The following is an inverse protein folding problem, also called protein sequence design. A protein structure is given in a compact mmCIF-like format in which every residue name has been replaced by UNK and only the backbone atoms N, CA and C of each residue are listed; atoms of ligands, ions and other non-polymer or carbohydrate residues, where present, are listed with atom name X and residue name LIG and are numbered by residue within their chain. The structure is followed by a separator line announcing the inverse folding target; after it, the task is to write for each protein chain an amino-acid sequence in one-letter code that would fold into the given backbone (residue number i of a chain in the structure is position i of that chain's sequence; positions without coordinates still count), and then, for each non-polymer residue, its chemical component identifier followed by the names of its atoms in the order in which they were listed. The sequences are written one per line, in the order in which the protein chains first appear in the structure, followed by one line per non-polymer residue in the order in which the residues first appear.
data_IF_322334371949
#
_entry.id   IF_322334371949
#
_cell.length_a   1.000
_cell.length_b   1.000
_cell.length_c   1.000
_cell.angle_alpha   90.00
_cell.angle_beta   90.00
_cell.angle_gamma   90.00
#
_symmetry.space_group_name_H-M   'P 1'
#
loop_
_entity.id
_entity.type
_entity.pdbx_description
1 polymer ?
#
# COMPACT_ATOMS: atom_id res chain seq x y z
N UNK A 1 25.26 -5.18 16.24
CA UNK A 1 24.30 -6.16 16.34
C UNK A 1 24.88 -7.67 15.35
N UNK A 2 24.96 -8.93 16.25
CA UNK A 2 24.98 -9.81 15.09
C UNK A 2 23.52 -10.29 14.46
N UNK A 3 23.08 -10.11 13.78
CA UNK A 3 22.15 -10.39 13.56
C UNK A 3 22.26 -11.66 12.04
N UNK A 4 21.62 -12.61 11.83
CA UNK A 4 21.76 -13.34 10.37
C UNK A 4 20.50 -12.34 9.69
N UNK A 5 20.60 -12.18 8.37
CA UNK A 5 20.68 -11.49 7.76
C UNK A 5 19.53 -12.02 7.07
N UNK A 6 19.43 -13.82 6.78
CA UNK A 6 18.70 -14.48 6.21
C UNK A 6 17.61 -15.48 6.76
N UNK A 7 18.10 -15.69 8.40
CA UNK A 7 17.05 -15.87 9.18
C UNK A 7 16.14 -14.61 8.99
N UNK A 8 16.62 -13.30 9.58
CA UNK A 8 15.74 -12.68 9.41
C UNK A 8 14.41 -11.98 7.91
N UNK A 9 15.40 -12.58 7.05
CA UNK A 9 14.12 -12.91 5.59
C UNK A 9 13.53 -13.57 5.65
N UNK A 10 13.63 -14.81 6.18
CA UNK A 10 12.91 -15.76 5.97
C UNK A 10 11.74 -15.97 7.13
N UNK A 11 12.19 -15.28 8.26
CA UNK A 11 10.73 -14.42 9.12
C UNK A 11 10.21 -13.47 8.15
N UNK A 12 10.41 -12.83 7.81
CA UNK A 12 9.88 -11.36 7.03
C UNK A 12 8.86 -12.01 6.10
N UNK A 13 9.74 -12.90 5.17
CA UNK A 13 8.56 -13.64 4.27
C UNK A 13 7.80 -14.87 4.68
N UNK A 14 7.67 -15.41 6.06
CA UNK A 14 6.92 -15.93 6.20
C UNK A 14 5.55 -15.66 7.38
N UNK A 15 6.22 -14.42 7.78
CA UNK A 15 5.61 -13.57 9.14
C UNK A 15 4.20 -13.27 8.38
N UNK A 16 2.82 -13.84 9.23
CA UNK A 16 1.56 -13.44 8.76
C UNK A 16 1.16 -12.36 9.57
N UNK A 17 2.28 -11.91 11.11
CA UNK A 17 1.48 -10.51 11.31
C UNK A 17 2.54 -9.66 11.19
N UNK A 18 2.34 -8.13 11.30
CA UNK A 18 2.93 -6.98 11.34
C UNK A 18 4.23 -7.31 12.48
N UNK A 19 5.73 -6.96 12.27
CA UNK A 19 6.82 -7.05 13.00
C UNK A 19 7.85 -5.49 12.94
N UNK A 20 7.68 -5.24 14.41
CA UNK A 20 8.69 -4.12 14.38
C UNK A 20 10.12 -4.84 14.80
N UNK A 21 10.80 -3.87 14.09
CA UNK A 21 12.81 -3.82 14.03
C UNK A 21 12.74 -2.28 14.69
N UNK A 22 13.26 -2.60 15.76
CA UNK A 22 14.12 -1.57 16.68
C UNK A 22 15.41 -1.62 16.18
N UNK A 23 16.14 -0.35 16.01
CA UNK A 23 17.50 -0.16 16.01
C UNK A 23 18.22 -1.05 15.52
N UNK A 24 18.00 -1.27 14.14
CA UNK A 24 18.59 -2.26 13.57
C UNK A 24 19.16 -2.10 12.58
N UNK A 25 18.40 -0.99 11.75
CA UNK A 25 19.41 -0.05 10.75
C UNK A 25 20.04 1.25 11.66
N UNK A 26 21.13 1.26 10.84
CA UNK A 26 21.68 2.12 11.69
C UNK A 26 22.69 3.16 10.28
N UNK A 27 21.96 3.02 9.50
CA UNK A 27 21.85 4.62 8.71
C UNK A 27 21.86 6.16 9.16
N UNK A 28 22.99 6.45 8.64
CA UNK A 28 22.98 7.99 8.84
C UNK A 28 22.05 8.70 8.80
N UNK A 29 21.09 8.75 7.88
CA UNK A 29 19.73 9.56 7.89
C UNK A 29 19.12 9.52 9.50
N UNK A 30 19.22 8.31 10.06
CA UNK A 30 18.96 8.64 11.90
C UNK A 30 19.02 9.80 12.29
N UNK A 31 20.29 10.25 11.75
CA UNK A 31 20.89 11.48 12.48
C UNK A 31 20.66 12.90 11.83
N UNK A 32 19.93 12.72 10.78
CA UNK A 32 19.26 14.09 10.01
C UNK A 32 18.39 15.20 10.63
N UNK A 33 18.84 15.96 10.65
CA UNK A 33 17.72 16.99 11.63
C UNK A 33 17.17 17.53 9.98
N UNK A 34 16.24 18.96 10.15
CA UNK A 34 15.71 19.38 9.25
C UNK A 34 16.79 20.17 8.35
N UNK A 35 17.98 20.91 8.88
CA UNK A 35 18.19 21.17 8.08
C UNK A 35 19.02 20.65 7.08
N UNK A 36 19.74 19.10 7.55
CA UNK A 36 19.85 18.32 6.10
C UNK A 36 18.99 18.22 5.67
N UNK A 37 18.01 17.92 5.87
CA UNK A 37 16.40 17.64 4.71
C UNK A 37 16.37 18.90 3.79
N UNK A 38 16.96 19.84 4.44
CA UNK A 38 16.48 21.12 3.57
C UNK A 38 17.66 21.38 2.70
N UNK A 39 19.02 20.92 2.93
CA UNK A 39 19.88 20.91 2.21
C UNK A 39 20.06 19.91 0.68
N UNK A 40 19.36 18.92 1.16
CA UNK A 40 19.25 17.54 0.09
C UNK A 40 18.30 18.28 -1.06
N UNK A 41 17.07 18.59 -0.25
CA UNK A 41 15.51 19.09 -1.35
C UNK A 41 15.84 20.67 -1.50
N UNK A 42 17.00 21.17 -1.50
CA UNK A 42 16.86 22.51 -1.57
C UNK A 42 16.06 23.06 -3.31
N UNK A 43 16.94 22.23 -4.15
CA UNK A 43 16.41 22.81 -5.64
C UNK A 43 15.43 21.86 -5.80
N UNK A 44 14.65 21.31 -5.43
CA UNK A 44 13.45 20.59 -5.45
C UNK A 44 12.29 21.10 -5.34
N UNK A 45 11.66 21.32 -6.27
CA UNK A 45 9.28 21.40 -6.76
C UNK A 45 8.84 20.86 -6.10
N UNK A 46 8.45 20.21 -4.89
CA UNK A 46 7.83 19.09 -4.42
C UNK A 46 6.62 19.70 -4.63
N UNK A 47 5.80 18.81 -4.98
CA UNK A 47 4.28 18.51 -5.46
C UNK A 47 3.53 17.70 -3.96
N UNK A 48 2.77 18.58 -3.39
CA UNK A 48 2.18 18.09 -1.48
C UNK A 48 0.94 17.81 -2.13
N UNK A 49 -0.07 17.17 -1.86
CA UNK A 49 -1.17 16.69 -1.71
C UNK A 49 -1.59 17.46 -0.20
N UNK A 50 -2.89 18.23 -0.46
CA UNK A 50 -3.26 19.48 0.53
C UNK A 50 -4.80 18.84 1.49
N UNK A 51 -4.51 18.68 2.59
CA UNK A 51 -6.14 18.22 3.14
C UNK A 51 -5.96 19.65 4.30
N UNK A 52 -7.26 18.97 5.21
CA UNK A 52 -7.38 19.29 6.54
C UNK A 52 -6.84 18.83 7.57
N UNK A 53 -5.83 19.03 8.82
CA UNK A 53 -6.24 18.65 9.89
C UNK A 53 -7.46 18.86 10.77
N UNK A 54 -8.34 18.22 10.68
CA UNK A 54 -9.97 18.31 11.26
C UNK A 54 -10.58 17.27 11.43
N UNK A 55 -11.98 16.68 11.69
CA UNK A 55 -12.46 15.79 11.64
C UNK A 55 -13.17 16.16 10.60
N UNK A 56 -13.38 14.95 9.43
CA UNK A 56 -14.28 15.34 8.41
C UNK A 56 -15.06 14.13 8.38
N UNK A 57 -16.52 14.24 7.59
CA UNK A 57 -17.35 13.29 7.76
C UNK A 57 -16.85 11.91 6.52
N UNK A 58 -16.27 12.49 5.27
CA UNK A 58 -15.60 11.51 4.63
C UNK A 58 -14.02 11.58 4.59
N UNK A 59 -13.45 10.34 4.32
CA UNK A 59 -11.71 10.00 3.91
C UNK A 59 -11.41 11.60 3.10
N UNK A 60 -10.34 11.85 3.72
CA UNK A 60 -9.33 13.01 2.55
C UNK A 60 -8.68 12.36 2.04
N UNK A 61 -9.20 11.57 0.24
CA UNK A 61 -8.70 10.49 -0.08
C UNK A 61 -8.09 11.58 -1.29
N UNK A 62 -7.11 10.86 -2.07
CA UNK A 62 -5.55 11.49 -2.97
C UNK A 62 -6.46 12.57 -3.92
N UNK A 63 -7.56 12.18 -4.78
CA UNK A 63 -8.41 12.45 -5.60
C UNK A 63 -9.21 13.72 -5.01
N UNK A 64 -9.58 13.89 -3.71
CA UNK A 64 -10.90 15.25 -3.15
C UNK A 64 -9.42 15.81 -2.42
N UNK A 65 -8.26 15.94 -2.24
CA UNK A 65 -7.36 17.08 -2.09
C UNK A 65 -6.67 17.65 -2.86
N UNK A 66 -6.76 18.60 -2.92
CA UNK A 66 -5.91 19.58 -3.54
C UNK A 66 -4.24 19.36 -4.05
N UNK A 67 -3.52 19.87 -5.05
CA UNK A 67 -2.39 19.67 -4.98
C UNK A 67 -1.59 21.26 -5.15
N UNK A 68 -0.65 21.25 -3.95
CA UNK A 68 0.23 22.51 -4.16
C UNK A 68 1.45 22.15 -4.36
N UNK A 69 2.27 22.73 -4.98
CA UNK A 69 3.73 22.51 -5.13
C UNK A 69 4.47 23.95 -4.52
N UNK A 70 5.83 23.65 -4.27
CA UNK A 70 6.42 24.70 -3.22
C UNK A 70 8.09 23.90 -2.97
N UNK A 71 8.74 24.72 -2.31
CA UNK A 71 10.48 24.31 -1.66
C UNK A 71 9.83 23.83 -0.45
N UNK A 72 10.90 23.07 -0.04
CA UNK A 72 11.03 22.45 1.17
C UNK A 72 10.83 23.39 2.28
N UNK A 73 11.23 24.83 1.82
CA UNK A 73 11.33 25.61 2.81
C UNK A 73 9.66 26.37 3.32
N UNK A 74 8.87 26.47 2.03
CA UNK A 74 7.79 26.27 1.98
C UNK A 74 6.76 25.08 2.71
N UNK A 75 7.43 24.12 2.66
CA UNK A 75 6.83 23.20 3.71
C UNK A 75 7.05 23.25 5.37
N UNK A 76 8.24 23.68 5.37
CA UNK A 76 8.67 24.06 6.58
C UNK A 76 7.88 25.27 7.44
N UNK A 77 7.90 26.52 6.76
CA UNK A 77 6.68 27.29 6.71
C UNK A 77 5.71 27.25 7.18
N UNK A 78 4.89 26.16 6.40
CA UNK A 78 3.63 25.69 6.89
C UNK A 78 3.67 24.96 7.78
N UNK A 79 4.13 24.33 8.24
CA UNK A 79 4.32 23.18 9.25
C UNK A 79 4.77 24.35 10.46
N UNK A 80 5.30 25.28 10.87
CA UNK A 80 5.30 25.78 11.53
C UNK A 80 4.09 27.20 11.67
N UNK A 81 3.09 27.14 10.68
CA UNK A 81 1.86 28.09 10.92
C UNK A 81 0.79 27.20 11.71
N UNK A 82 -0.18 27.81 12.47
CA UNK A 82 -1.54 27.92 13.03
C UNK A 82 -2.39 27.16 11.86
N UNK A 83 -1.77 27.00 10.58
CA UNK A 83 -2.76 26.32 9.81
C UNK A 83 -3.76 25.23 10.05
N UNK A 84 -4.90 25.00 9.57
CA UNK A 84 -5.65 23.67 9.60
C UNK A 84 -5.13 22.69 8.61
N UNK A 85 -4.43 23.40 7.75
CA UNK A 85 -4.02 22.01 6.84
C UNK A 85 -2.72 21.25 7.19
N UNK A 86 -2.32 20.13 6.14
CA UNK A 86 -1.55 19.40 6.21
C UNK A 86 -0.78 19.22 4.82
N UNK A 87 0.31 18.91 4.76
CA UNK A 87 1.08 18.69 3.58
C UNK A 87 1.46 17.57 3.21
N UNK A 88 1.61 17.10 2.12
CA UNK A 88 1.61 15.70 2.10
C UNK A 88 2.48 15.04 0.54
N UNK A 89 3.81 14.81 0.92
CA UNK A 89 4.63 14.40 -0.50
C UNK A 89 4.47 13.29 -0.56
N UNK A 90 3.52 12.68 -1.00
CA UNK A 90 3.33 11.04 -0.65
C UNK A 90 3.74 10.17 -1.79
N UNK A 91 4.14 9.02 -2.06
CA UNK A 91 4.00 8.05 -3.06
C UNK A 91 5.18 8.46 -4.03
N UNK A 92 6.27 8.93 -3.53
CA UNK A 92 7.34 9.51 -4.66
C UNK A 92 8.18 8.75 -5.07
N UNK A 93 8.41 8.06 -6.07
CA UNK A 93 9.98 7.06 -6.24
C UNK A 93 10.87 7.64 -6.40
N UNK A 94 11.69 7.32 -5.84
CA UNK A 94 12.97 7.84 -5.85
C UNK A 94 13.80 8.22 -6.54
N UNK A 95 13.90 7.00 -7.74
CA UNK A 95 14.25 7.02 -8.91
C UNK A 95 13.50 8.06 -10.02
N UNK A 96 12.68 8.96 -9.50
CA UNK A 96 12.13 9.61 -10.79
C UNK A 96 12.15 11.06 -9.79
N UNK A 97 11.92 10.96 -8.33
CA UNK A 97 11.98 12.92 -7.82
C UNK A 97 13.44 13.00 -7.21
N UNK A 98 14.06 12.00 -6.87
CA UNK A 98 14.72 12.31 -5.62
C UNK A 98 16.52 11.83 -6.63
N UNK A 99 16.35 11.86 -8.09
CA UNK A 99 17.48 11.04 -8.80
C UNK A 99 19.14 11.42 -8.49
N UNK A 100 19.29 13.16 -8.12
CA UNK A 100 20.66 13.62 -7.78
C UNK A 100 20.69 13.33 -6.75
N UNK A 101 20.10 13.39 -5.45
CA UNK A 101 20.39 13.34 -3.88
C UNK A 101 21.32 11.92 -3.55
N UNK A 102 22.55 11.91 -4.29
CA UNK A 102 23.56 10.87 -3.78
C UNK A 102 23.39 10.13 -2.09
N UNK A 103 23.47 11.73 -1.58
CA UNK A 103 23.35 11.31 -0.11
C UNK A 103 22.73 11.06 0.46
N UNK A 104 21.33 11.00 0.34
CA UNK A 104 19.94 9.99 0.30
C UNK A 104 20.11 8.38 0.52
N UNK A 105 20.40 8.78 -1.52
CA UNK A 105 20.27 7.43 -1.81
C UNK A 105 21.51 6.17 -0.85
N UNK A 106 22.31 6.50 -1.02
CA UNK A 106 23.70 5.49 -0.42
C UNK A 106 23.34 5.29 1.03
N UNK A 107 22.40 5.98 1.70
CA UNK A 107 22.21 6.04 3.28
C UNK A 107 20.71 4.68 3.23
N UNK A 108 20.69 4.33 1.90
CA UNK A 108 19.20 3.21 2.23
C UNK A 108 20.12 1.95 1.96
N UNK A 109 19.56 0.97 2.64
CA UNK A 109 20.27 -0.33 2.51
C UNK A 109 18.93 -0.72 2.93
N UNK A 110 18.58 -2.35 2.95
CA UNK A 110 17.92 -3.33 3.05
C UNK A 110 18.54 -4.47 3.64
N UNK A 111 19.61 -4.28 3.11
CA UNK A 111 20.81 -5.58 3.75
C UNK A 111 20.47 -6.10 4.87
N UNK A 112 20.39 -5.84 6.08
CA UNK A 112 20.50 -5.91 6.95
C UNK A 112 19.31 -6.62 7.77
N UNK A 113 17.95 -6.81 6.79
CA UNK A 113 16.92 -7.34 6.53
C UNK A 113 17.46 -8.57 5.65
N UNK A 114 18.21 -8.46 5.42
CA UNK A 114 18.33 -9.97 4.49
C UNK A 114 18.19 -9.57 2.94
N UNK A 115 17.82 -8.44 2.61
CA UNK A 115 17.27 -7.86 1.29
C UNK A 115 18.53 -6.87 0.73
N UNK A 116 19.45 -7.08 0.19
CA UNK A 116 20.44 -6.66 -0.47
C UNK A 116 20.61 -6.14 -1.75
N UNK A 117 19.12 -6.74 -2.36
CA UNK A 117 19.12 -6.40 -3.94
C UNK A 117 18.30 -5.43 -4.07
N UNK A 118 17.23 -4.77 -2.98
CA UNK A 118 16.42 -3.97 -2.66
C UNK A 118 17.14 -2.21 -2.62
N UNK A 119 17.31 -1.69 -3.51
CA UNK A 119 17.68 -0.91 -3.75
C UNK A 119 17.01 1.08 -3.16
N UNK A 120 17.74 1.99 -3.38
CA UNK A 120 16.81 3.16 -3.23
C UNK A 120 15.82 3.36 -4.57
N UNK A 121 16.40 2.55 -5.48
CA UNK A 121 15.63 2.61 -6.88
C UNK A 121 14.30 2.33 -6.96
N UNK A 122 14.45 1.41 -6.03
CA UNK A 122 12.86 0.50 -5.68
C UNK A 122 11.48 0.90 -4.39
N UNK A 123 12.60 1.87 -3.95
CA UNK A 123 12.45 2.75 -2.96
C UNK A 123 11.25 4.07 -3.39
N UNK A 124 9.88 4.45 -2.55
CA UNK A 124 9.18 5.24 -2.59
C UNK A 124 9.29 6.17 -0.80
N UNK A 125 9.47 7.42 -1.13
CA UNK A 125 9.64 8.23 0.03
C UNK A 125 7.93 9.19 0.31
N UNK A 126 8.21 9.16 1.83
CA UNK A 126 6.98 10.23 2.29
C UNK A 126 7.74 11.21 3.22
N UNK A 127 6.88 12.53 2.67
CA UNK A 127 7.12 13.49 3.76
C UNK A 127 5.64 14.31 4.27
N UNK A 128 5.60 14.34 5.20
CA UNK A 128 4.35 14.87 5.70
C UNK A 128 4.65 15.92 6.65
N UNK A 129 3.22 16.88 6.78
CA UNK A 129 3.26 17.50 7.79
C UNK A 129 2.58 17.06 9.14
N UNK A 130 2.19 17.60 10.15
CA UNK A 130 1.94 17.07 11.23
C UNK A 130 -0.05 16.90 10.66
N UNK A 131 -0.48 15.62 10.61
CA UNK A 131 -1.72 15.27 10.28
C UNK A 131 -2.17 14.63 8.74
N UNK A 132 -0.74 14.96 8.30
CA UNK A 132 -1.25 14.49 6.78
C UNK A 132 -1.02 12.60 7.54
N UNK A 133 -1.99 11.56 5.98
CA UNK A 133 -2.47 10.98 6.42
C UNK A 133 -2.42 9.99 5.15
N UNK A 134 -2.34 8.61 5.13
CA UNK A 134 -2.80 8.02 3.70
C UNK A 134 -4.54 6.87 4.76
N UNK A 135 -5.30 7.18 3.84
CA UNK A 135 -6.79 6.59 4.20
C UNK A 135 -6.16 4.91 4.20
N UNK A 136 -6.77 4.10 5.21
CA UNK A 136 -6.99 2.56 4.89
C UNK A 136 -7.34 1.68 3.75
N UNK A 137 -5.94 1.60 3.45
CA UNK A 137 -5.91 0.78 2.03
C UNK A 137 -5.42 -0.87 2.33
N UNK A 138 -4.97 -1.60 1.29
CA UNK A 138 -4.40 -2.84 1.38
C UNK A 138 -3.72 -3.08 -0.15
N UNK A 139 -2.02 -2.56 0.35
CA UNK A 139 -1.07 -2.91 -0.77
C UNK A 139 -1.41 -4.69 -1.23
N UNK A 140 -0.82 -4.96 -2.39
CA UNK A 140 -0.91 -6.17 -3.04
C UNK A 140 0.84 -6.57 -3.17
N UNK A 141 1.88 -5.76 -2.57
CA UNK A 141 2.85 -5.94 -3.36
C UNK A 141 3.49 -6.88 -2.51
N UNK A 142 3.08 -7.96 -1.76
CA UNK A 142 3.30 -9.16 -0.94
C UNK A 142 3.67 -8.46 0.19
N UNK A 143 4.99 -7.86 0.60
CA UNK A 143 5.33 -7.75 1.96
C UNK A 143 5.98 -5.71 1.84
N UNK A 144 5.18 -5.00 2.22
CA UNK A 144 6.17 -3.92 2.85
C UNK A 144 6.93 -3.78 3.83
N UNK A 145 8.25 -3.45 3.45
CA UNK A 145 9.33 -2.80 4.27
C UNK A 145 9.58 -1.19 4.85
N UNK A 146 9.15 -0.87 5.58
CA UNK A 146 9.14 0.71 6.06
C UNK A 146 9.71 1.13 6.83
N UNK A 147 10.81 2.34 6.60
CA UNK A 147 11.99 2.69 7.25
C UNK A 147 11.42 4.31 7.87
N UNK A 148 11.09 4.38 9.39
CA UNK A 148 10.72 5.73 9.54
C UNK A 148 12.10 6.23 10.00
N UNK A 149 12.51 7.40 8.85
CA UNK A 149 13.62 8.14 9.14
C UNK A 149 13.84 9.25 10.36
N UNK A 150 12.56 10.20 10.43
CA UNK A 150 12.41 11.31 11.03
C UNK A 150 11.16 11.38 11.32
N UNK A 151 10.55 12.00 12.69
CA UNK A 151 9.28 12.28 13.42
C UNK A 151 8.50 11.03 13.45
N UNK A 152 7.14 11.22 14.10
CA UNK A 152 6.22 9.76 14.69
C UNK A 152 5.68 9.20 13.32
N UNK A 153 5.06 8.10 13.23
CA UNK A 153 3.85 8.15 12.55
C UNK A 153 2.67 7.20 13.60
N UNK A 154 1.68 7.12 13.15
CA UNK A 154 0.67 6.20 13.97
C UNK A 154 0.64 4.89 13.01
N UNK A 155 0.48 3.77 12.84
CA UNK A 155 -0.03 2.91 12.09
C UNK A 155 -1.18 2.27 12.45
N UNK A 156 -2.08 2.03 11.89
CA UNK A 156 -3.28 1.20 12.53
C UNK A 156 -3.42 0.24 11.05
N UNK A 157 -3.14 -1.25 11.42
CA UNK A 157 -3.12 -2.15 10.82
C UNK A 157 -3.78 -2.99 11.23
N UNK A 158 -5.01 -3.65 10.00
CA UNK A 158 -5.82 -4.52 10.17
C UNK A 158 -5.84 -6.17 9.05
N UNK A 159 -5.95 -7.09 10.25
CA UNK A 159 -5.78 -8.42 9.20
C UNK A 159 -6.21 -8.41 8.13
N UNK A 160 -5.98 -9.27 7.05
CA UNK A 160 -6.61 -9.18 6.17
C UNK A 160 -8.08 -10.24 5.73
N UNK A 161 -8.63 -10.85 6.86
CA UNK A 161 -9.83 -11.58 7.60
C UNK A 161 -10.66 -10.52 7.78
N UNK A 162 -10.27 -8.90 8.35
CA UNK A 162 -11.13 -8.33 8.64
C UNK A 162 -12.44 -8.11 7.35
N UNK A 163 -13.49 -7.97 7.79
CA UNK A 163 -14.46 -7.30 6.74
C UNK A 163 -14.65 -6.12 6.60
N UNK A 164 -13.26 -4.96 6.41
CA UNK A 164 -13.16 -4.00 5.82
C UNK A 164 -14.35 -3.31 4.64
N UNK A 165 -15.36 -1.91 4.83
CA UNK A 165 -15.55 -2.32 3.60
C UNK A 165 -15.11 -1.49 2.50
N UNK A 166 -14.84 -2.21 1.39
CA UNK A 166 -13.79 -1.45 0.29
C UNK A 166 -14.91 -0.24 -0.13
N UNK A 167 -14.48 0.66 -0.74
CA UNK A 167 -15.24 2.10 -0.75
C UNK A 167 -14.89 2.72 -2.20
N UNK A 168 -13.52 1.79 -3.17
CA UNK A 168 -13.27 2.20 -4.20
C UNK A 168 -13.06 0.67 -5.32
N UNK A 169 -13.13 0.63 -6.72
CA UNK A 169 -12.97 -0.53 -7.26
C UNK A 169 -12.38 0.12 -8.56
N UNK A 170 -11.21 -0.90 -9.25
CA UNK A 170 -10.69 -2.25 -8.53
C UNK A 170 -9.69 -2.11 -7.39
N UNK A 171 -9.67 -3.11 -6.76
CA UNK A 171 -8.69 -3.01 -5.68
C UNK A 171 -7.26 -3.16 -6.21
N UNK A 172 -6.62 -2.49 -5.44
CA UNK A 172 -4.78 -2.45 -5.74
C UNK A 172 -4.19 -2.80 -6.73
N UNK A 173 -3.48 -2.97 -7.34
CA UNK A 173 -2.22 -3.29 -8.64
C UNK A 173 -2.16 -4.86 -8.16
N UNK A 174 -1.89 -5.78 -8.63
CA UNK A 174 -1.65 -7.31 -7.66
C UNK A 174 -0.11 -7.25 -8.02
N UNK A 175 0.76 -8.33 -6.88
CA UNK A 175 2.12 -8.54 -7.05
C UNK A 175 2.53 -9.04 -8.43
N UNK A 176 3.39 -9.03 -9.16
CA UNK A 176 4.23 -9.13 -10.64
C UNK A 176 4.24 -10.88 -10.19
N UNK A 177 4.13 -11.33 -9.02
CA UNK A 177 4.73 -12.65 -8.86
C UNK A 177 3.74 -13.53 -8.74
N UNK A 178 2.71 -13.00 -8.17
CA UNK A 178 1.14 -14.30 -8.07
C UNK A 178 0.22 -13.74 -9.74
N UNK A 179 0.08 -14.99 -10.22
CA UNK A 179 -0.38 -15.34 -11.62
C UNK A 179 -2.17 -15.27 -11.26
N UNK A 180 -2.14 -15.71 -10.16
CA UNK A 180 -3.77 -16.03 -9.54
C UNK A 180 -4.73 -14.83 -9.57
N UNK A 181 -3.80 -13.88 -8.19
CA UNK A 181 -4.12 -12.96 -8.38
C UNK A 181 -4.46 -11.62 -9.41
N UNK A 182 -3.06 -11.68 -10.14
CA UNK A 182 -3.60 -10.86 -11.61
C UNK A 182 -4.48 -11.62 -12.52
N UNK A 183 -5.15 -12.80 -12.45
CA UNK A 183 -5.25 -13.26 -13.10
C UNK A 183 -7.03 -12.51 -13.26
N UNK A 184 -7.38 -12.60 -11.67
CA UNK A 184 -8.38 -12.45 -11.02
C UNK A 184 -8.69 -10.54 -10.71
N UNK A 185 -7.86 -10.08 -10.72
CA UNK A 185 -7.23 -8.70 -11.00
C UNK A 185 -7.46 -8.19 -12.56
N UNK A 186 -7.31 -8.50 -13.34
CA UNK A 186 -7.64 -8.57 -14.93
C UNK A 186 -8.91 -8.71 -15.40
N UNK A 187 -9.76 -9.72 -14.40
CA UNK A 187 -11.48 -10.18 -14.89
C UNK A 187 -11.93 -8.73 -13.44
N UNK A 188 -11.70 -8.41 -12.86
CA UNK A 188 -11.53 -6.88 -12.28
C UNK A 188 -12.05 -5.73 -13.01
N UNK A 189 -11.12 -5.26 -13.27
CA UNK A 189 -10.60 -4.32 -14.12
C UNK A 189 -11.32 -4.52 -15.84
N UNK A 190 -11.62 -5.88 -16.51
CA UNK A 190 -12.87 -5.35 -17.31
C UNK A 190 -14.56 -5.43 -16.71
N UNK A 191 -14.57 -6.08 -15.79
CA UNK A 191 -15.82 -5.62 -15.17
C UNK A 191 -16.00 -4.26 -15.49
N UNK A 192 -15.12 -3.81 -14.05
CA UNK A 192 -15.26 -2.19 -14.09
C UNK A 192 -14.67 -1.59 -15.31
N UNK A 193 -14.50 -1.59 -16.52
CA UNK A 193 -14.29 -0.90 -17.57
C UNK A 193 -15.47 -0.78 -17.69
N UNK A 194 -16.24 -1.45 -17.95
CA UNK A 194 -18.02 -1.53 -18.84
C UNK A 194 -18.60 -0.44 -17.78
N UNK A 195 -18.35 -0.86 -16.72
CA UNK A 195 -19.23 0.28 -15.95
C UNK A 195 -18.48 1.47 -16.26
N UNK A 196 -17.63 1.86 -15.93
CA UNK A 196 -16.84 3.33 -15.89
C UNK A 196 -17.01 3.79 -17.54
N UNK A 197 -16.97 3.00 -18.40
CA UNK A 197 -17.59 3.75 -19.80
C UNK A 197 -18.82 4.54 -19.67
N UNK A 198 -19.59 3.88 -19.35
CA UNK A 198 -21.16 4.26 -19.47
C UNK A 198 -21.34 5.42 -18.52
N UNK A 199 -20.75 5.50 -17.15
CA UNK A 199 -20.55 6.46 -15.95
C UNK A 199 -20.25 7.90 -16.54
N UNK A 200 -20.55 8.92 -15.88
CA UNK A 200 -20.09 10.19 -16.34
C UNK A 200 -18.88 10.46 -14.97
N UNK A 201 -18.31 11.60 -15.14
CA UNK A 201 -16.76 12.07 -14.84
C UNK A 201 -16.62 12.25 -13.27
N UNK A 202 -17.90 12.68 -12.77
CA UNK A 202 -18.14 12.82 -11.34
C UNK A 202 -18.35 11.29 -10.80
N UNK A 203 -18.96 10.45 -11.21
CA UNK A 203 -19.25 9.68 -10.55
C UNK A 203 -17.82 8.18 -10.88
N UNK A 204 -17.24 8.31 -12.21
CA UNK A 204 -16.03 7.79 -12.27
C UNK A 204 -15.21 8.35 -10.83
N UNK A 205 -14.86 9.34 -10.60
CA UNK A 205 -13.84 10.14 -9.95
C UNK A 205 -13.94 9.48 -8.40
N UNK A 206 -15.29 9.14 -8.00
CA UNK A 206 -15.78 8.69 -6.91
C UNK A 206 -15.48 7.24 -6.52
N UNK A 207 -15.59 6.32 -7.76
CA UNK A 207 -16.07 4.90 -7.22
C UNK A 207 -14.41 4.31 -7.86
N UNK A 208 -13.43 4.95 -8.63
CA UNK A 208 -12.31 4.43 -9.65
C UNK A 208 -11.03 4.68 -8.40
N UNK A 209 -10.43 3.44 -8.19
CA UNK A 209 -9.29 3.96 -7.30
C UNK A 209 -8.10 4.56 -8.25
N UNK A 210 -7.94 5.32 -7.61
CA UNK A 210 -7.00 6.54 -8.43
C UNK A 210 -5.41 5.59 -8.86
N UNK A 211 -4.67 4.70 -8.44
CA UNK A 211 -3.79 4.15 -9.05
C UNK A 211 -4.42 3.44 -10.47
N UNK A 212 -5.14 2.97 -10.69
CA UNK A 212 -6.26 2.16 -11.49
C UNK A 212 -6.32 2.85 -12.71
N UNK A 213 -6.89 4.30 -12.61
CA UNK A 213 -7.14 5.39 -13.43
C UNK A 213 -6.35 5.40 -15.15
N UNK A 214 -5.41 4.90 -14.86
CA UNK A 214 -4.53 4.80 -16.29
C UNK A 214 -4.74 3.76 -17.12
N UNK A 215 -4.65 2.71 -16.01
CA UNK A 215 -4.87 1.24 -16.93
C UNK A 215 -6.26 1.45 -17.44
N UNK A 216 -7.36 1.80 -16.75
CA UNK A 216 -8.98 1.96 -16.84
C UNK A 216 -9.72 2.47 -18.14
N UNK A 217 -8.45 3.99 -18.54
CA UNK A 217 -8.61 5.51 -19.27
C UNK A 217 -8.19 5.31 -20.00
N UNK A 218 -6.75 4.20 -20.31
CA UNK A 218 -5.87 4.40 -21.15
C UNK A 218 -6.13 2.95 -21.82
N UNK A 219 -6.51 1.82 -21.80
CA UNK A 219 -6.75 0.96 -22.43
C UNK A 219 -8.36 0.73 -22.91
N UNK A 220 -7.94 0.30 -24.41
CA UNK A 220 -9.30 -0.19 -24.75
C UNK A 220 -9.71 -1.74 -23.55
N UNK A 221 -11.22 -2.28 -23.68
CA UNK A 221 -11.68 -3.37 -23.54
C UNK A 221 -10.71 -4.14 -24.50
N UNK A 222 -10.19 -4.71 -25.02
CA UNK A 222 -9.70 -5.40 -26.63
C UNK A 222 -8.41 -5.57 -25.65
N UNK A 223 -7.95 -4.74 -25.37
CA UNK A 223 -6.54 -4.74 -24.72
C UNK A 223 -6.35 -5.32 -23.39
N UNK A 224 -7.39 -5.10 -22.59
CA UNK A 224 -7.35 -5.28 -20.99
C UNK A 224 -8.60 -7.24 -20.97
N UNK A 225 -8.92 -7.59 -22.34
CA UNK A 225 -9.12 -8.51 -22.42
C UNK A 225 -7.77 -9.35 -23.13
N UNK A 226 -6.45 -8.58 -23.74
CA UNK A 226 -5.66 -9.53 -24.07
C UNK A 226 -4.93 -10.19 -22.54
N UNK A 227 -4.79 -8.97 -21.91
CA UNK A 227 -4.21 -8.98 -20.33
C UNK A 227 -4.52 -10.00 -19.66
N UNK A 228 -6.09 -10.19 -19.92
CA UNK A 228 -6.87 -11.31 -18.89
C UNK A 228 -6.03 -12.76 -19.87
N UNK A 229 -5.87 -12.89 -20.97
CA UNK A 229 -5.97 -14.12 -21.52
C UNK A 229 -4.48 -14.60 -21.29
N UNK A 230 -3.68 -13.28 -21.10
CA UNK A 230 -1.96 -13.59 -21.17
C UNK A 230 -2.21 -14.04 -19.41
N UNK A 231 -3.16 -13.73 -18.28
CA UNK A 231 -2.79 -13.93 -17.61
C UNK A 231 -3.33 -15.27 -16.92
N UNK A 232 -4.29 -15.60 -17.88
CA UNK A 232 -5.50 -17.27 -17.56
C UNK A 232 -4.34 -18.23 -18.49
N UNK A 233 -3.36 -17.95 -19.48
CA UNK A 233 -2.36 -18.73 -20.19
C UNK A 233 -1.72 -19.13 -18.97
N UNK A 234 -0.62 -17.93 -18.02
CA UNK A 234 0.54 -18.45 -17.28
C UNK A 234 -0.62 -19.34 -15.93
N UNK A 235 -2.05 -18.97 -15.84
CA UNK A 235 -2.51 -19.81 -14.57
C UNK A 235 -2.41 -21.13 -15.00
N UNK A 236 -3.20 -21.50 -16.25
CA UNK A 236 -3.35 -22.80 -16.71
C UNK A 236 -1.51 -23.29 -16.98
N UNK A 237 -0.65 -23.08 -17.28
CA UNK A 237 0.87 -23.33 -17.44
C UNK A 237 1.82 -23.67 -15.95
N UNK A 238 0.91 -23.19 -14.95
CA UNK A 238 1.62 -23.27 -13.56
C UNK A 238 0.40 -24.36 -13.29
N UNK A 239 -0.56 -24.46 -13.34
CA UNK A 239 -1.64 -25.55 -13.22
C UNK A 239 -1.05 -27.04 -13.73
N UNK A 240 -0.30 -26.92 -15.01
CA UNK A 240 0.18 -28.39 -15.53
C UNK A 240 1.55 -28.48 -14.94
N UNK A 241 2.19 -27.61 -14.75
CA UNK A 241 3.73 -27.51 -13.91
C UNK A 241 3.59 -28.23 -12.88
N UNK A 242 2.56 -27.93 -11.89
CA UNK A 242 2.02 -28.53 -10.68
C UNK A 242 1.83 -30.01 -10.85
N UNK A 243 1.19 -30.22 -11.55
CA UNK A 243 0.67 -31.82 -11.92
C UNK A 243 1.53 -32.79 -12.50
N UNK A 244 2.69 -31.91 -13.35
CA UNK A 244 3.93 -32.89 -13.35
C UNK A 244 4.69 -32.97 -12.13
N UNK A 245 4.76 -32.09 -11.69
CA UNK A 245 5.70 -32.14 -10.70
C UNK A 245 5.43 -33.05 -9.19
N UNK A 246 3.92 -32.98 -9.32
CA UNK A 246 3.52 -33.93 -8.11
C UNK A 246 3.63 -35.61 -8.07
N UNK A 247 3.93 -36.14 -9.75
CA UNK A 247 4.23 -37.20 -10.67
C UNK A 247 5.37 -37.58 -9.98
N UNK A 248 6.34 -36.45 -10.04
CA UNK A 248 7.67 -36.99 -9.61
C UNK A 248 8.22 -37.15 -8.25
N UNK A 249 7.56 -36.62 -7.48
CA UNK A 249 7.62 -35.87 -5.93
C UNK A 249 7.40 -36.69 -4.75
N UNK A 250 6.87 -38.09 -5.00
CA UNK A 250 6.63 -39.04 -4.44
C UNK A 250 7.65 -39.62 -3.50
N UNK A 251 8.63 -39.07 -3.75
CA UNK A 251 9.75 -39.52 -2.91
C UNK A 251 10.24 -38.13 -2.33
N UNK A 252 10.52 -37.89 -0.91
CA UNK A 252 11.54 -36.50 -0.30
C UNK A 252 10.97 -35.40 -0.36
N UNK A 253 10.44 -35.03 0.97
CA UNK A 253 11.34 -34.62 2.31
C UNK A 253 10.71 -33.63 3.34
N UNK A 254 10.59 -34.07 4.44
CA UNK A 254 10.08 -33.15 5.33
C UNK A 254 10.55 -31.29 5.38
N UNK A 255 10.02 -30.87 4.96
CA UNK A 255 10.13 -29.38 4.84
C UNK A 255 9.72 -29.37 7.01
N UNK A 256 11.32 -28.24 7.29
CA UNK A 256 11.44 -28.47 9.02
C UNK A 256 10.75 -26.64 8.80
N UNK A 257 9.54 -26.99 9.45
CA UNK A 257 8.92 -25.63 9.76
C UNK A 257 9.98 -24.57 10.46
N UNK A 258 9.86 -23.44 9.53
CA UNK A 258 10.58 -22.52 10.78
C UNK A 258 9.97 -22.13 11.79
N UNK A 259 10.36 -22.15 13.57
CA UNK A 259 9.64 -21.16 14.19
C UNK A 259 10.28 -20.16 14.12
N UNK A 260 9.09 -19.50 13.48
CA UNK A 260 9.20 -17.76 13.71
C UNK A 260 9.29 -17.55 15.53
N UNK A 261 8.34 -17.94 16.47
CA UNK A 261 8.91 -17.31 17.80
C UNK A 261 9.90 -17.69 18.38
N UNK A 262 10.66 -18.56 17.98
CA UNK A 262 12.27 -18.73 17.79
C UNK A 262 12.98 -18.06 17.52
N UNK A 263 13.00 -17.04 16.65
CA UNK A 263 13.82 -16.29 15.77
C UNK A 263 13.48 -14.68 16.50
N UNK A 264 11.84 -14.64 17.28
CA UNK A 264 11.56 -13.94 17.53
C UNK A 264 12.57 -13.65 19.28
N UNK A 265 12.55 -14.84 19.75
CA UNK A 265 12.84 -14.67 21.13
C UNK A 265 14.33 -14.25 20.84
N UNK A 266 15.27 -15.25 19.72
CA UNK A 266 16.81 -14.79 19.41
C UNK A 266 16.67 -13.59 19.67
N UNK A 267 16.14 -12.53 18.62
CA UNK A 267 16.51 -11.53 18.39
C UNK A 267 15.43 -10.44 19.09
N UNK A 268 16.29 -10.04 20.42
CA UNK A 268 15.75 -8.77 20.91
C UNK A 268 15.00 -7.57 20.37
N UNK A 269 15.80 -7.14 19.85
CA UNK A 269 15.30 -5.71 18.81
C UNK A 269 13.77 -6.25 17.60
N UNK A 270 13.67 -7.19 17.83
CA UNK A 270 11.90 -7.70 16.73
C UNK A 270 10.85 -7.98 17.92
N UNK A 271 9.71 -7.56 17.72
CA UNK A 271 9.19 -7.27 18.39
C UNK A 271 7.61 -7.69 17.20
N UNK A 272 6.62 -8.16 18.31
CA UNK A 272 5.12 -8.45 17.37
C UNK A 272 4.67 -7.46 18.09
N UNK A 273 3.75 -6.53 16.96
CA UNK A 273 2.65 -5.06 16.96
C UNK A 273 1.56 -6.16 17.74
N UNK A 274 1.35 -5.14 19.18
CA UNK A 274 0.21 -5.53 20.03
C UNK A 274 -1.23 -5.71 18.81
N UNK A 275 -1.98 -6.58 19.63
CA UNK A 275 -3.28 -6.89 18.94
C UNK A 275 -3.97 -6.09 19.84
N UNK A 276 -4.66 -5.15 19.16
CA UNK A 276 -6.03 -4.74 20.25
C UNK A 276 -7.22 -5.08 19.73
N UNK A 277 -7.79 -5.68 21.00
CA UNK A 277 -9.51 -6.02 20.86
C UNK A 277 -10.40 -4.83 20.20
N UNK A 278 -11.50 -5.27 20.16
CA UNK A 278 -12.56 -4.41 19.59
C UNK A 278 -12.68 -3.25 20.20
N UNK A 279 -13.15 -3.53 21.27
CA UNK A 279 -13.37 -2.59 22.52
C UNK A 279 -11.77 -1.86 22.64
N UNK A 280 -10.89 -1.92 22.88
CA UNK A 280 -9.41 -1.10 22.75
C UNK A 280 -9.18 -0.77 21.04
N UNK A 281 -10.12 -0.90 20.41
CA UNK A 281 -9.42 -0.37 19.04
C UNK A 281 -10.38 0.34 19.33
N UNK A 282 -12.01 0.46 19.77
CA UNK A 282 -12.67 1.66 19.99
C UNK A 282 -12.54 2.77 20.62
N UNK A 283 -11.96 2.26 21.73
CA UNK A 283 -11.24 3.01 22.75
C UNK A 283 -10.17 3.98 22.06
N UNK A 284 -9.90 3.40 21.57
CA UNK A 284 -8.31 4.22 21.07
C UNK A 284 -8.56 4.94 19.63
N UNK A 285 -9.52 5.02 18.98
CA UNK A 285 -9.99 5.40 18.03
C UNK A 285 -10.72 6.84 18.31
N UNK A 286 -11.71 6.59 19.42
CA UNK A 286 -12.31 7.79 20.44
C UNK A 286 -11.26 8.53 21.14
N UNK A 287 -10.47 8.25 21.50
CA UNK A 287 -9.08 8.86 22.15
C UNK A 287 -8.60 9.62 20.58
N UNK A 288 -8.07 9.41 19.51
CA UNK A 288 -7.54 9.81 18.35
C UNK A 288 -8.45 10.58 17.86
N UNK A 289 -10.11 10.55 17.80
CA UNK A 289 -10.82 12.20 17.76
C UNK A 289 -10.73 12.97 18.41
N UNK A 290 -10.48 12.98 20.11
CA UNK A 290 -10.82 14.24 20.09
C UNK A 290 -9.35 15.32 20.45
N UNK A 291 -8.16 14.79 19.13
CA UNK A 291 -7.05 15.43 18.61
C UNK A 291 -7.35 16.79 17.73
N UNK A 292 -8.72 16.57 17.16
CA UNK A 292 -9.49 17.69 15.82
C UNK A 292 -9.84 18.97 16.53
N UNK A 293 -9.78 19.96 16.40
CA UNK A 293 -9.86 21.22 17.26
C UNK A 293 -10.98 21.85 17.56
N UNK A 294 -12.43 20.73 16.88
CA UNK A 294 -13.58 20.96 16.65
C UNK A 294 -14.42 20.53 16.35
N UNK A 295 -15.27 19.49 17.01
CA UNK A 295 -16.63 18.30 16.62
C UNK A 295 -17.83 19.24 15.59
N UNK A 296 -17.41 20.47 15.73
CA UNK A 296 -18.16 21.03 14.19
C UNK A 296 -17.77 20.59 13.15
N UNK A 297 -18.66 20.14 12.39
CA UNK A 297 -18.69 18.88 11.84
C UNK A 297 -18.52 20.15 10.06
N UNK A 298 -17.56 19.69 9.50
CA UNK A 298 -17.13 20.28 8.24
C UNK A 298 -17.94 19.80 7.18
N UNK A 299 -18.96 20.41 6.65
CA UNK A 299 -19.66 19.53 5.57
C UNK A 299 -18.75 19.34 4.61
N UNK A 300 -18.27 18.13 3.91
CA UNK A 300 -17.40 17.99 2.81
C UNK A 300 -18.79 17.20 2.32
N UNK A 301 -18.89 17.66 0.72
CA UNK A 301 -19.68 17.36 0.11
C UNK A 301 -20.63 16.09 0.18
N UNK A 302 -22.09 15.88 0.20
CA UNK A 302 -23.02 14.42 0.43
C UNK A 302 -22.40 13.44 -0.25
N UNK A 303 -21.63 12.48 0.13
CA UNK A 303 -21.98 11.43 -0.32
C UNK A 303 -23.79 10.78 0.06
N UNK A 304 -24.03 10.52 -1.13
CA UNK A 304 -24.86 9.75 -1.38
C UNK A 304 -24.43 8.64 -1.22
N UNK A 305 -24.64 7.38 -0.65
CA UNK A 305 -24.61 5.77 -1.55
C UNK A 305 -24.40 5.78 -2.64
N UNK A 306 -23.42 5.63 -3.43
CA UNK A 306 -23.38 5.31 -5.29
C UNK A 306 -24.05 4.03 -5.65
N UNK A 307 -25.66 4.32 -6.04
CA UNK A 307 -25.51 2.97 -6.81
C UNK A 307 -24.90 1.90 -7.28
N UNK A 308 -23.78 2.51 -8.02
CA UNK A 308 -22.79 2.36 -8.95
C UNK A 308 -21.69 1.74 -8.10
N UNK A 309 -21.61 1.69 -7.12
CA UNK A 309 -20.84 1.42 -6.34
C UNK A 309 -20.92 0.15 -5.53
N UNK A 310 -22.30 0.27 -5.13
CA UNK A 310 -22.98 -0.89 -4.28
C UNK A 310 -22.93 -1.97 -5.66
N UNK A 311 -23.43 -1.74 -7.17
CA UNK A 311 -23.37 -3.00 -7.60
C UNK A 311 -21.90 -3.20 -8.54
N UNK A 312 -21.01 -2.13 -8.46
CA UNK A 312 -19.57 -2.82 -8.05
C UNK A 312 -18.97 -3.91 -7.40
N UNK A 313 -19.08 -3.35 -6.39
CA UNK A 313 -18.95 -4.10 -5.14
C UNK A 313 -19.57 -5.57 -5.20
N UNK A 314 -20.43 -5.90 -5.24
CA UNK A 314 -21.07 -7.08 -5.70
C UNK A 314 -20.66 -7.69 -7.20
N UNK A 315 -20.55 -7.23 -8.11
CA UNK A 315 -19.65 -7.78 -9.44
C UNK A 315 -18.46 -8.23 -8.95
N UNK A 316 -17.47 -7.56 -8.49
CA UNK A 316 -16.61 -7.47 -7.66
C UNK A 316 -15.49 -8.17 -6.87
N UNK A 317 -16.70 -9.03 -6.16
CA UNK A 317 -16.52 -9.61 -4.91
C UNK A 317 -16.07 -10.64 -5.12
N UNK A 318 -15.07 -11.58 -4.21
CA UNK A 318 -14.01 -11.95 -4.12
C UNK A 318 -14.71 -13.63 -4.52
N UNK A 319 -15.97 -14.03 -4.11
CA UNK A 319 -16.74 -15.52 -4.29
C UNK A 319 -17.46 -15.20 -6.09
N UNK A 320 -17.83 -14.08 -6.78
CA UNK A 320 -17.91 -13.55 -7.90
C UNK A 320 -16.95 -13.39 -8.42
N UNK A 321 -15.81 -13.63 -8.65
CA UNK A 321 -14.62 -13.69 -8.95
C UNK A 321 -14.37 -14.76 -9.38
N UNK A 322 -13.68 -15.61 -8.15
CA UNK A 322 -13.32 -16.66 -7.95
C UNK A 322 -14.46 -17.53 -8.87
N UNK A 323 -16.03 -17.52 -8.73
CA UNK A 323 -16.35 -18.25 -10.18
C UNK A 323 -16.33 -18.08 -11.00
N UNK A 324 -16.26 -16.79 -11.49
CA UNK A 324 -15.47 -16.87 -13.42
C UNK A 324 -14.69 -16.98 -13.53
N UNK A 325 -13.53 -16.71 -12.53
CA UNK A 325 -12.28 -17.22 -12.91
C UNK A 325 -12.16 -18.85 -12.99
N UNK A 326 -12.57 -20.06 -12.19
CA UNK A 326 -12.88 -21.32 -12.24
C UNK A 326 -13.25 -21.34 -13.22
N UNK A 327 -14.88 -20.43 -14.24
CA UNK A 327 -15.24 -21.47 -15.13
C UNK A 327 -14.51 -20.84 -16.05
N UNK A 328 -13.87 -19.58 -16.35
CA UNK A 328 -12.43 -19.64 -17.53
C UNK A 328 -11.59 -20.24 -17.11
N UNK A 329 -10.98 -20.83 -16.44
CA UNK A 329 -9.50 -21.63 -16.14
C UNK A 329 -10.17 -23.12 -17.23
N UNK A 330 -11.33 -23.24 -16.38
CA UNK A 330 -12.11 -24.96 -16.65
C UNK A 330 -12.21 -24.99 -18.16
N UNK A 331 -12.02 -23.89 -18.72
CA UNK A 331 -12.52 -24.52 -20.67
C UNK A 331 -11.06 -24.92 -20.72
N UNK A 332 -10.95 -25.77 -21.02
CA UNK A 332 -9.59 -26.80 -21.85
C UNK A 332 -10.40 -28.18 -21.74
N UNK A 333 -11.58 -28.55 -22.56
CA UNK A 333 -11.91 -29.81 -22.99
C UNK A 333 -12.19 -30.22 -24.35
#
# INVERSE_FOLDING_TARGET
MNSNPDELRQLILNSKEPLLFKNLLTSKLLNWNLKDWRRILENKELEFRTGVFDYTKNPQWERTTNLTKGSFDYFLNQTESETKNWLYFDYKYLKDWLTDAEALRDNISWAPLGFPNITADDCTIWIGSKGAHTPCHMDTYGCNLVFQVYGKKLWIVSPPEENLRPTRVPYEESSPQDDEERFNESIVQLLVKQVVEVCNKETNNSIINPNMEQILFHNDFESLLRTLNICKSKCQENLQSNKNFRNENNQSGKSNELNQDEIIEKYKFIEKVPKLSSDQLKLFLEEQSNRFMDNTRVDTINSKENDVLELLNVLTDSDVVSLISRKLLANKT
#
